data_IF_528896793580
#
_entry.id   IF_528896793580
#
_cell.length_a   1.000
_cell.length_b   1.000
_cell.length_c   1.000
_cell.angle_alpha   90.00
_cell.angle_beta   90.00
_cell.angle_gamma   90.00
#
_symmetry.space_group_name_H-M   'P 1'
#
loop_
_entity.id
_entity.type
_entity.pdbx_description
1 polymer ?
#
# COMPACT_ATOMS: atom_id res chain seq x y z
N UNK A 1 1.23 -25.50 6.30
CA UNK A 1 0.16 -24.73 6.56
C UNK A 1 0.34 -23.42 6.09
N UNK A 2 -1.05 -23.69 5.32
CA UNK A 2 -1.40 -22.21 4.43
C UNK A 2 -2.28 -21.77 5.23
N UNK A 3 -1.33 -20.49 6.30
CA UNK A 3 -2.51 -20.12 7.28
C UNK A 3 -3.19 -18.39 6.19
N UNK A 4 -3.69 -18.33 5.27
CA UNK A 4 -4.38 -17.76 4.51
C UNK A 4 -5.74 -17.46 5.27
N UNK A 5 -5.84 -17.48 6.15
CA UNK A 5 -7.61 -17.42 6.70
C UNK A 5 -8.14 -16.34 6.80
N UNK A 6 -9.49 -16.30 7.34
CA UNK A 6 -9.82 -14.81 7.19
C UNK A 6 -9.62 -13.98 8.08
N UNK A 7 -8.81 -14.31 9.89
CA UNK A 7 -8.27 -13.81 10.70
C UNK A 7 -7.02 -13.62 9.90
N UNK A 8 -6.19 -14.28 9.86
CA UNK A 8 -5.47 -13.67 9.05
C UNK A 8 -4.74 -12.96 8.22
N UNK A 9 -6.26 -12.56 7.03
CA UNK A 9 -6.19 -11.47 6.10
C UNK A 9 -6.63 -9.97 7.50
N UNK A 10 -7.66 -10.02 8.42
CA UNK A 10 -8.03 -9.35 8.69
C UNK A 10 -6.89 -8.60 10.34
N UNK A 11 -6.20 -9.44 10.35
CA UNK A 11 -5.23 -9.34 11.49
C UNK A 11 -3.70 -8.38 10.28
N UNK A 12 -3.65 -8.92 8.84
CA UNK A 12 -2.66 -8.47 8.04
C UNK A 12 -3.12 -6.86 7.79
N UNK A 13 -4.78 -6.60 7.40
CA UNK A 13 -4.83 -5.14 7.25
C UNK A 13 -5.22 -4.52 8.62
N UNK A 14 -5.46 -5.24 9.51
CA UNK A 14 -5.42 -4.28 10.63
C UNK A 14 -4.02 -3.39 10.69
N UNK A 15 -3.13 -4.71 10.99
CA UNK A 15 -1.40 -3.65 10.91
C UNK A 15 -0.86 -2.58 9.67
N UNK A 16 -1.97 -3.40 8.39
CA UNK A 16 -1.21 -2.05 7.11
C UNK A 16 -1.68 -1.08 7.48
N UNK A 17 -3.15 -0.94 7.88
CA UNK A 17 -3.67 0.49 8.67
C UNK A 17 -2.99 1.34 9.36
N UNK A 18 -2.75 0.45 10.28
CA UNK A 18 -2.14 1.50 11.41
C UNK A 18 -0.82 2.21 10.92
N UNK A 19 0.18 1.26 9.99
CA UNK A 19 1.43 1.39 9.08
C UNK A 19 0.68 2.84 8.45
N UNK A 20 -0.43 3.04 7.53
CA UNK A 20 -0.72 4.40 6.83
C UNK A 20 -0.97 5.24 7.84
N UNK A 21 -1.92 4.96 8.82
CA UNK A 21 -2.03 6.13 9.45
C UNK A 21 -1.10 7.23 9.99
N UNK A 22 0.54 7.16 9.64
CA UNK A 22 1.53 7.75 10.04
C UNK A 22 2.17 8.15 9.45
N UNK A 23 1.50 7.71 7.57
CA UNK A 23 1.91 8.74 6.76
C UNK A 23 1.33 9.88 6.11
N UNK A 24 2.45 11.05 5.72
CA UNK A 24 2.48 12.84 5.20
C UNK A 24 0.92 12.86 4.13
N UNK A 25 0.91 11.33 3.62
CA UNK A 25 -0.14 11.65 2.30
C UNK A 25 -1.61 11.00 3.07
N UNK A 26 -1.49 10.53 3.96
CA UNK A 26 -2.76 10.07 4.87
C UNK A 26 -4.13 11.03 4.70
N UNK A 27 -3.94 12.36 4.16
CA UNK A 27 -5.24 13.03 4.45
C UNK A 27 -5.14 13.52 5.41
N UNK A 28 -3.70 14.39 6.13
CA UNK A 28 -3.67 14.26 7.86
C UNK A 28 -4.22 15.76 8.13
N UNK A 29 -5.60 15.96 8.36
CA UNK A 29 -6.45 17.24 8.80
C UNK A 29 -5.82 17.83 10.23
N UNK A 30 -5.13 19.01 10.25
CA UNK A 30 -4.46 19.40 11.31
C UNK A 30 -6.46 20.19 12.05
N UNK A 31 -6.50 20.04 13.64
CA UNK A 31 -5.75 19.18 14.45
C UNK A 31 -6.26 17.94 14.52
N UNK A 32 -7.28 17.72 14.00
CA UNK A 32 -7.23 16.58 13.99
C UNK A 32 -6.70 14.91 13.80
N UNK A 33 -5.67 15.09 13.00
CA UNK A 33 -4.99 14.27 12.57
C UNK A 33 -5.55 13.29 10.85
N UNK A 34 -4.93 11.82 11.13
CA UNK A 34 -5.18 10.82 9.92
C UNK A 34 -6.59 10.75 10.34
N UNK A 35 -7.74 10.39 9.83
CA UNK A 35 -9.02 9.95 10.29
C UNK A 35 -9.27 8.35 9.68
N UNK A 36 -10.04 7.63 10.36
CA UNK A 36 -10.14 6.54 9.75
C UNK A 36 -10.59 6.02 8.43
N UNK A 37 -11.54 6.95 7.88
CA UNK A 37 -12.06 6.87 7.10
C UNK A 37 -10.79 7.45 6.00
N UNK A 38 -9.73 8.52 6.02
CA UNK A 38 -8.71 8.69 5.31
C UNK A 38 -7.09 7.37 5.43
N UNK A 39 -7.52 7.00 6.60
CA UNK A 39 -6.62 5.90 6.84
C UNK A 39 -6.94 4.67 5.72
N UNK A 40 -8.18 4.50 5.96
CA UNK A 40 -8.76 3.28 4.65
C UNK A 40 -8.39 3.14 3.24
N UNK A 41 -8.87 5.00 3.08
CA UNK A 41 -8.65 5.35 1.51
C UNK A 41 -6.73 5.29 1.04
N UNK A 42 -6.21 5.59 2.23
CA UNK A 42 -4.52 5.17 2.16
C UNK A 42 -4.30 3.80 1.75
N UNK A 43 -4.90 2.92 2.73
CA UNK A 43 -4.51 1.39 2.56
C UNK A 43 -4.97 0.84 1.46
N UNK A 44 -5.95 1.11 0.19
CA UNK A 44 -6.69 0.88 -0.63
C UNK A 44 -6.23 1.40 -1.87
N UNK A 45 -5.71 2.67 -2.19
CA UNK A 45 -5.12 3.35 -2.87
C UNK A 45 -3.37 3.35 -2.90
N UNK A 46 -2.70 2.06 -3.81
CA UNK A 46 -1.27 2.81 -3.61
C UNK A 46 -1.01 4.01 -4.04
N UNK A 47 -0.33 3.96 -3.28
CA UNK A 47 0.63 5.20 -2.71
C UNK A 47 0.70 6.17 -4.19
N UNK A 48 -0.69 7.60 -3.61
CA UNK A 48 -1.51 8.89 -4.49
C UNK A 48 0.34 9.38 -4.60
N UNK A 49 1.52 9.22 -4.51
CA UNK A 49 2.76 10.42 -4.50
C UNK A 49 3.35 10.12 -5.88
N UNK A 50 3.06 10.96 -7.02
CA UNK A 50 3.81 11.41 -7.65
C UNK A 50 4.83 12.28 -6.52
N UNK A 51 4.56 12.50 -5.31
CA UNK A 51 5.88 13.51 -4.46
C UNK A 51 7.13 12.94 -4.49
N UNK A 52 8.04 13.75 -4.55
CA UNK A 52 9.67 13.68 -4.43
C UNK A 52 9.74 12.79 -3.87
N UNK A 53 9.94 12.73 -2.53
CA UNK A 53 9.89 11.68 -1.96
C UNK A 53 9.94 10.12 -1.87
N UNK A 54 8.75 10.22 -2.48
CA UNK A 54 8.59 8.68 -2.85
C UNK A 54 8.77 8.42 -4.40
N UNK A 55 9.10 9.44 -5.35
CA UNK A 55 9.49 9.54 -6.30
C UNK A 55 8.59 8.49 -7.48
N UNK A 56 7.53 8.43 -7.24
CA UNK A 56 6.69 7.82 -8.71
C UNK A 56 7.28 6.33 -8.67
N UNK A 57 8.09 5.42 -7.87
CA UNK A 57 8.68 4.71 -8.36
C UNK A 57 8.34 3.43 -9.20
N UNK A 58 7.04 3.73 -9.56
CA UNK A 58 6.92 2.87 -11.06
C UNK A 58 7.20 3.59 -11.97
N UNK A 59 7.68 4.32 -12.08
CA UNK A 59 7.34 5.60 -13.10
C UNK A 59 9.18 5.59 -13.26
N UNK A 60 9.72 5.34 -12.07
CA UNK A 60 11.70 5.23 -12.33
C UNK A 60 12.22 4.25 -12.26
N UNK A 61 11.56 3.27 -11.40
CA UNK A 61 11.97 1.31 -11.15
C UNK A 61 11.31 0.23 -12.63
N UNK A 62 9.97 1.04 -12.97
CA UNK A 62 9.37 0.67 -13.81
C UNK A 62 8.54 -0.60 -12.47
N UNK A 63 8.72 -2.23 -13.88
CA UNK A 63 7.49 -3.10 -13.21
C UNK A 63 8.80 -3.75 -11.94
N UNK A 64 7.83 -4.34 -10.72
CA UNK A 64 8.91 -4.75 -10.00
C UNK A 64 8.85 -6.39 -9.51
N UNK A 65 10.19 -7.02 -9.28
CA UNK A 65 10.56 -8.34 -9.42
C UNK A 65 9.34 -9.73 -9.50
N UNK A 66 8.29 -9.00 -8.68
CA UNK A 66 7.50 -10.24 -8.70
C UNK A 66 6.14 -10.46 -10.16
N UNK A 67 6.17 -9.10 -10.65
CA UNK A 67 5.64 -8.82 -11.99
C UNK A 67 5.96 -9.20 -13.11
N UNK A 68 7.50 -9.34 -12.79
CA UNK A 68 8.66 -9.57 -14.18
C UNK A 68 8.69 -11.05 -14.14
N UNK A 69 8.88 -11.56 -12.93
CA UNK A 69 8.43 -13.06 -13.10
C UNK A 69 7.19 -13.89 -13.14
N UNK A 70 6.32 -12.95 -13.36
CA UNK A 70 4.47 -13.29 -13.61
C UNK A 70 4.51 -13.00 -14.95
N UNK A 71 4.95 -11.94 -15.82
CA UNK A 71 5.57 -12.19 -17.04
C UNK A 71 6.12 -13.28 -17.63
N UNK A 72 7.61 -13.42 -17.03
CA UNK A 72 8.40 -14.54 -17.87
C UNK A 72 7.34 -16.18 -17.40
N UNK A 73 6.66 -16.45 -16.58
CA UNK A 73 5.67 -17.26 -16.69
C UNK A 73 4.73 -17.60 -17.18
N UNK A 74 4.76 -16.59 -18.14
CA UNK A 74 3.05 -16.56 -19.73
C UNK A 74 3.71 -16.73 -20.67
N UNK A 75 5.18 -16.52 -21.27
CA UNK A 75 5.77 -16.60 -22.00
C UNK A 75 6.49 -18.52 -22.84
N UNK A 76 5.53 -19.03 -22.30
CA UNK A 76 5.37 -20.57 -22.77
C UNK A 76 4.39 -20.68 -23.43
#
# INVERSE_FOLDING_TARGET
MHTRNRAFRRHHMKRLKTKRGRYNNAAYSWPEGATIVNIGKAYHTPCLCSCWMCGHQRFHHGMNMQEVRARASYQD
#
